data_IF_501977276983
#
_entry.id   IF_501977276983
#
_cell.length_a   1.000
_cell.length_b   1.000
_cell.length_c   1.000
_cell.angle_alpha   90.00
_cell.angle_beta   90.00
_cell.angle_gamma   90.00
#
_symmetry.space_group_name_H-M   'P 1'
#
loop_
_entity.id
_entity.type
_entity.pdbx_description
1 polymer ?
#
# COMPACT_ATOMS: atom_id res chain seq x y z
N UNK A 1 1.66 4.09 -1.64
CA UNK A 1 0.06 4.31 -2.18
C UNK A 1 0.08 5.06 -3.14
N UNK A 2 -0.42 4.71 -3.86
CA UNK A 2 -0.93 5.57 -5.07
C UNK A 2 -2.52 5.68 -5.54
N UNK A 3 -3.26 6.74 -6.30
CA UNK A 3 -4.20 6.66 -6.69
C UNK A 3 -4.34 7.21 -8.22
N UNK A 4 -5.65 6.48 -9.00
CA UNK A 4 -6.10 7.69 -10.15
C UNK A 4 -7.32 7.92 -10.05
N UNK A 5 -7.35 8.77 -10.53
CA UNK A 5 -8.62 10.29 -10.95
C UNK A 5 -9.29 9.90 -11.84
N UNK A 6 -10.51 10.92 -11.55
CA UNK A 6 -11.10 10.93 -12.86
C UNK A 6 -11.48 12.59 -13.13
N UNK A 7 -12.17 13.30 -14.21
CA UNK A 7 -12.03 14.36 -14.45
C UNK A 7 -14.26 14.62 -13.87
N UNK A 8 -14.09 16.05 -13.01
CA UNK A 8 -15.89 15.44 -12.49
C UNK A 8 -16.30 17.35 -13.04
N UNK A 9 -17.41 17.27 -13.03
CA UNK A 9 -17.87 18.74 -12.76
C UNK A 9 -17.49 19.04 -14.21
N UNK A 10 -18.11 20.57 -13.93
CA UNK A 10 -18.56 21.32 -15.43
C UNK A 10 -17.16 22.12 -15.81
N UNK A 11 -16.53 22.36 -15.03
CA UNK A 11 -15.14 23.34 -15.04
C UNK A 11 -13.62 21.91 -15.47
N UNK A 12 -13.32 22.54 -16.66
CA UNK A 12 -12.35 21.60 -16.87
C UNK A 12 -10.95 21.73 -15.79
N UNK A 13 -10.54 20.85 -16.07
CA UNK A 13 -9.16 20.38 -14.86
C UNK A 13 -9.51 20.11 -13.41
N UNK A 14 -10.84 20.19 -13.28
CA UNK A 14 -10.76 19.19 -11.91
C UNK A 14 -10.82 17.84 -11.84
N UNK A 15 -10.56 17.08 -10.82
CA UNK A 15 -9.99 16.06 -10.86
C UNK A 15 -10.61 15.11 -8.79
N UNK A 16 -11.09 13.75 -9.52
CA UNK A 16 -12.10 13.35 -8.20
C UNK A 16 -10.66 11.98 -7.96
N UNK A 17 -11.05 11.09 -6.82
CA UNK A 17 -10.69 10.02 -6.38
C UNK A 17 -11.43 9.00 -6.79
N UNK A 18 -10.75 8.35 -7.65
CA UNK A 18 -11.40 7.01 -8.57
C UNK A 18 -11.24 5.64 -8.20
N UNK A 19 -9.52 5.66 -7.85
CA UNK A 19 -9.26 4.30 -7.32
C UNK A 19 -8.46 4.73 -6.09
N UNK A 20 -8.21 3.61 -4.78
CA UNK A 20 -6.68 3.78 -3.98
C UNK A 20 -6.14 2.52 -4.09
N UNK A 21 -5.01 2.44 -3.90
CA UNK A 21 -4.22 1.10 -3.48
C UNK A 21 -2.75 1.28 -2.83
N UNK A 22 -3.49 0.86 -1.75
CA UNK A 22 -2.39 0.85 -0.61
C UNK A 22 -1.93 -0.79 -0.58
N UNK A 23 -0.57 -0.99 -0.38
CA UNK A 23 0.76 -1.89 -0.13
C UNK A 23 1.18 -2.01 0.86
N UNK A 24 1.14 -3.35 1.79
CA UNK A 24 2.38 -3.21 2.33
C UNK A 24 4.07 -3.33 1.80
N UNK A 25 5.19 -3.16 2.98
CA UNK A 25 6.36 -3.15 2.35
C UNK A 25 6.87 -4.09 1.57
N UNK A 26 6.14 -5.50 1.80
CA UNK A 26 6.60 -6.53 0.63
C UNK A 26 5.96 -6.00 -0.76
N UNK A 27 5.03 -5.46 -0.96
CA UNK A 27 4.83 -5.37 -1.99
C UNK A 27 3.17 -5.56 -2.14
N UNK A 28 2.18 -6.61 -0.85
CA UNK A 28 1.16 -7.17 -1.22
C UNK A 28 0.11 -6.47 -0.95
N UNK A 29 -0.90 -6.52 -1.82
CA UNK A 29 -2.21 -4.77 -1.56
C UNK A 29 -2.81 -5.57 -0.17
N UNK A 30 -3.16 -4.30 0.56
CA UNK A 30 -3.71 -4.26 2.01
C UNK A 30 -4.82 -3.52 1.41
N UNK A 31 -5.27 -2.59 0.96
CA UNK A 31 -6.13 -2.06 0.32
C UNK A 31 -6.48 -2.05 -0.90
N UNK A 32 -7.39 -2.00 -1.60
CA UNK A 32 -7.85 -1.38 -2.92
C UNK A 32 -8.85 -2.01 -3.67
N UNK A 33 -9.68 -0.40 -3.80
CA UNK A 33 -10.74 0.12 -4.04
C UNK A 33 -11.09 1.06 -4.74
N UNK A 34 -12.41 1.23 -5.34
CA UNK A 34 -13.13 1.66 -6.45
C UNK A 34 -13.80 2.93 -5.47
N UNK A 35 -14.08 4.00 -6.34
CA UNK A 35 -14.65 5.33 -5.12
C UNK A 35 -16.07 5.63 -5.87
N UNK A 36 -17.10 5.82 -5.52
CA UNK A 36 -18.30 6.16 -5.82
C UNK A 36 -18.20 7.92 -6.13
N UNK A 37 -18.80 8.32 -7.15
CA UNK A 37 -18.42 10.09 -7.52
C UNK A 37 -19.61 10.79 -7.10
N UNK A 38 -19.30 11.60 -6.57
CA UNK A 38 -20.50 12.72 -6.04
C UNK A 38 -21.05 13.53 -7.37
N UNK A 39 -20.81 13.61 -7.73
CA UNK A 39 -20.28 14.52 -9.29
C UNK A 39 -20.45 13.73 -10.53
N UNK A 40 -20.85 14.75 -11.33
CA UNK A 40 -21.03 13.52 -12.74
C UNK A 40 -19.08 13.93 -13.54
N UNK A 41 -18.81 12.48 -13.68
CA UNK A 41 -17.93 12.16 -14.50
C UNK A 41 -17.86 12.78 -15.80
N UNK A 42 -16.55 13.72 -16.30
CA UNK A 42 -16.82 14.68 -17.46
C UNK A 42 -15.96 13.52 -18.21
N UNK A 43 -15.13 13.13 -17.49
CA UNK A 43 -13.79 12.29 -18.28
C UNK A 43 -12.84 11.77 -17.37
N UNK A 44 -13.20 9.69 -17.69
CA UNK A 44 -12.75 9.10 -17.06
C UNK A 44 -11.14 8.75 -17.24
N UNK A 45 -10.47 9.40 -18.40
CA UNK A 45 -9.35 9.41 -18.68
C UNK A 45 -8.46 7.96 -18.90
N UNK A 46 -9.66 7.03 -18.71
CA UNK A 46 -9.29 5.87 -19.47
C UNK A 46 -7.87 5.38 -19.78
N UNK A 47 -7.96 6.21 -21.30
CA UNK A 47 -6.27 6.01 -21.52
C UNK A 47 -4.89 5.58 -20.72
N UNK A 48 -5.11 6.42 -19.56
CA UNK A 48 -4.07 6.79 -17.94
C UNK A 48 -4.27 6.22 -17.53
N UNK A 49 -5.91 6.53 -16.84
CA UNK A 49 -6.31 5.69 -15.12
C UNK A 49 -6.83 4.06 -15.09
N UNK A 50 -7.16 3.62 -16.37
CA UNK A 50 -7.69 2.85 -16.30
C UNK A 50 -9.17 2.25 -16.28
N UNK A 51 -9.74 3.82 -15.35
CA UNK A 51 -10.87 3.68 -15.10
C UNK A 51 -12.18 3.74 -15.85
N UNK A 52 -12.98 2.56 -16.00
CA UNK A 52 -14.37 3.05 -16.63
C UNK A 52 -15.47 3.24 -15.64
N UNK A 53 -16.86 3.43 -16.43
CA UNK A 53 -18.33 3.63 -15.77
C UNK A 53 -18.81 2.45 -14.78
N UNK A 54 -18.37 1.41 -15.22
CA UNK A 54 -18.88 0.10 -14.70
C UNK A 54 -17.84 0.22 -12.90
N UNK A 55 -16.77 0.37 -12.96
CA UNK A 55 -15.90 0.64 -11.98
C UNK A 55 -16.73 1.64 -10.77
N UNK A 56 -16.91 2.28 -11.15
CA UNK A 56 -17.25 3.56 -10.12
C UNK A 56 -18.61 3.22 -9.90
N UNK A 57 -19.59 2.27 -10.16
CA UNK A 57 -21.13 2.04 -9.66
C UNK A 57 -21.60 0.78 -9.17
N UNK A 58 -22.14 0.76 -8.33
CA UNK A 58 -22.95 -0.28 -7.41
C UNK A 58 -21.53 -1.01 -6.62
N UNK A 59 -21.92 -2.01 -6.24
CA UNK A 59 -20.81 -3.08 -4.46
C UNK A 59 -19.30 -2.63 -5.30
N UNK A 60 -19.14 -2.54 -6.36
CA UNK A 60 -17.65 -2.26 -6.82
C UNK A 60 -16.76 -1.36 -6.17
N UNK A 61 -17.63 -0.13 -6.01
CA UNK A 61 -17.25 1.20 -5.62
C UNK A 61 -17.81 1.31 -4.02
N UNK A 62 -16.75 2.02 -3.11
CA UNK A 62 -17.46 2.55 -2.09
C UNK A 62 -17.27 3.90 -1.94
N UNK A 63 -18.15 4.57 -0.96
CA UNK A 63 -18.50 5.66 -1.17
C UNK A 63 -16.77 6.55 -0.35
N UNK A 64 -16.93 7.54 -0.49
CA UNK A 64 -15.71 8.38 -0.87
C UNK A 64 -15.31 8.42 0.72
N UNK A 65 -16.64 8.82 1.98
CA UNK A 65 -16.32 9.25 3.19
C UNK A 65 -15.80 7.82 4.16
N UNK A 66 -15.89 6.59 3.46
CA UNK A 66 -15.50 5.55 3.77
C UNK A 66 -14.17 4.71 3.40
N UNK A 67 -13.82 5.30 2.64
CA UNK A 67 -12.76 4.92 1.43
C UNK A 67 -12.02 5.69 2.09
N UNK A 68 -12.04 7.70 2.60
CA UNK A 68 -11.35 8.07 3.05
C UNK A 68 -10.83 7.82 4.53
N UNK A 69 -11.80 7.26 5.41
CA UNK A 69 -11.98 6.70 6.68
C UNK A 69 -11.08 5.60 6.79
N UNK A 70 -11.06 4.39 6.21
CA UNK A 70 -10.25 3.29 5.76
C UNK A 70 -8.86 3.47 5.91
N UNK A 71 -8.96 4.50 4.90
CA UNK A 71 -7.02 5.13 4.50
C UNK A 71 -6.16 5.90 5.23
N UNK A 72 -7.30 7.09 6.11
CA UNK A 72 -6.71 7.47 7.25
C UNK A 72 -6.35 6.76 8.39
N UNK A 73 -6.97 5.70 8.72
CA UNK A 73 -7.05 4.79 9.89
C UNK A 73 -5.97 3.45 9.45
N UNK A 74 -5.71 3.19 8.36
CA UNK A 74 -4.59 2.71 7.71
C UNK A 74 -3.45 3.58 7.77
N UNK A 75 -3.19 4.28 7.40
CA UNK A 75 -1.78 5.25 7.55
C UNK A 75 -1.59 5.76 8.47
N UNK A 76 -2.57 5.94 9.97
CA UNK A 76 -2.15 6.41 11.14
C UNK A 76 -0.87 5.65 12.07
N UNK A 77 -0.24 6.89 12.23
CA UNK A 77 1.11 6.36 12.79
C UNK A 77 2.48 5.76 11.82
N UNK A 78 1.90 5.73 10.71
CA UNK A 78 2.98 4.57 9.87
C UNK A 78 3.49 5.50 8.56
N UNK A 79 4.71 5.33 8.47
CA UNK A 79 5.67 5.61 7.12
C UNK A 79 4.56 5.51 5.87
N UNK A 80 4.49 6.09 5.53
CA UNK A 80 3.64 6.35 3.92
C UNK A 80 4.88 6.76 2.88
N UNK A 81 4.82 5.58 1.65
CA UNK A 81 5.75 5.60 0.62
C UNK A 81 4.82 5.67 -0.56
N UNK A 82 5.57 7.25 -1.34
CA UNK A 82 4.53 6.96 -2.87
C UNK A 82 5.77 7.68 -3.78
N UNK A 83 4.75 7.95 -4.89
CA UNK A 83 5.36 8.96 -6.10
C UNK A 83 4.68 10.43 -6.34
N UNK A 84 4.97 11.39 -5.97
CA UNK A 84 4.35 12.53 -6.04
C UNK A 84 3.01 12.77 -5.23
N UNK A 85 3.41 12.15 -4.52
CA UNK A 85 2.06 12.22 -3.14
C UNK A 85 1.01 12.98 -2.93
N UNK A 86 1.18 14.61 -3.43
CA UNK A 86 0.80 15.59 -2.98
C UNK A 86 -0.75 16.01 -3.82
N UNK A 87 -1.06 14.63 -4.79
CA UNK A 87 -1.78 14.43 -6.18
C UNK A 87 -2.70 13.47 -5.39
N UNK A 88 -2.25 12.46 -4.76
CA UNK A 88 -3.00 11.78 -4.20
C UNK A 88 -3.95 12.25 -2.57
N UNK A 89 -2.92 13.47 -2.17
CA UNK A 89 -3.65 13.74 -0.90
C UNK A 89 -4.64 15.32 -1.21
N UNK A 90 -4.77 15.16 -2.53
CA UNK A 90 -5.36 16.24 -3.02
C UNK A 90 -6.78 15.40 -3.27
N UNK A 91 -6.48 14.23 -3.98
CA UNK A 91 -7.58 13.67 -4.07
C UNK A 91 -8.47 13.26 -2.98
N UNK A 92 -7.52 12.78 -2.26
CA UNK A 92 -8.21 12.19 -1.20
C UNK A 92 -8.95 13.31 0.50
N UNK A 93 -8.47 14.41 0.02
CA UNK A 93 -8.61 15.50 0.91
C UNK A 93 -8.29 15.31 2.62
N UNK A 94 -6.73 14.74 2.50
CA UNK A 94 -5.95 13.87 2.99
C UNK A 94 -4.65 15.03 3.30
N UNK A 95 -4.02 14.79 4.25
CA UNK A 95 -2.39 15.24 4.82
C UNK A 95 -1.64 14.70 5.72
N UNK A 96 -0.57 13.91 5.17
CA UNK A 96 0.06 12.94 6.10
C UNK A 96 1.18 13.85 6.56
N UNK A 97 1.31 13.11 7.77
CA UNK A 97 2.76 13.91 8.66
C UNK A 97 3.95 14.34 7.72
N UNK A 98 4.52 15.40 7.57
CA UNK A 98 5.96 15.07 6.34
C UNK A 98 7.16 14.19 6.98
N UNK A 99 7.10 14.20 8.54
CA UNK A 99 8.00 13.28 9.09
C UNK A 99 7.91 11.93 8.62
N UNK A 100 6.40 11.36 8.69
CA UNK A 100 6.37 10.05 8.12
C UNK A 100 5.80 9.57 6.59
N UNK A 101 6.32 10.76 5.67
CA UNK A 101 6.38 10.78 4.32
C UNK A 101 7.24 10.71 4.05
N UNK A 102 7.05 9.58 2.44
CA UNK A 102 8.42 9.03 1.91
C UNK A 102 7.72 9.24 0.33
N UNK A 103 7.76 10.57 0.11
CA UNK A 103 7.76 10.70 -1.74
C UNK A 103 8.70 10.32 -2.24
N UNK A 104 8.88 9.66 -3.39
CA UNK A 104 10.12 8.99 -4.30
C UNK A 104 10.47 10.18 -5.28
N UNK A 105 9.82 11.27 -5.63
CA UNK A 105 9.22 12.43 -6.26
C UNK A 105 10.61 13.05 -5.24
N UNK A 106 10.71 13.42 -4.37
CA UNK A 106 11.54 14.76 -3.12
C UNK A 106 12.47 13.91 -2.93
N UNK A 107 12.91 12.39 -3.23
CA UNK A 107 14.21 12.07 -2.63
C UNK A 107 15.27 12.52 -2.88
N UNK A 108 16.29 13.20 -2.33
CA UNK A 108 17.54 13.34 -3.27
C UNK A 108 18.80 12.17 -3.68
N UNK A 109 18.37 11.58 -2.33
CA UNK A 109 19.53 10.37 -3.01
C UNK A 109 18.35 9.38 -4.14
N UNK A 110 17.55 9.32 -4.52
CA UNK A 110 16.57 8.71 -5.28
C UNK A 110 16.85 9.56 -6.59
N UNK A 111 16.03 10.71 -6.76
CA UNK A 111 16.36 11.74 -7.49
C UNK A 111 17.32 12.49 -7.73
N UNK A 112 18.24 12.62 -8.87
CA UNK A 112 19.24 13.10 -9.06
C UNK A 112 19.96 12.87 -9.81
N UNK A 113 20.34 14.09 -10.88
CA UNK A 113 21.76 14.54 -11.00
C UNK A 113 21.43 16.35 -10.67
N UNK A 114 22.14 17.09 -10.20
CA UNK A 114 21.91 18.69 -10.22
C UNK A 114 21.68 19.44 -11.55
N UNK A 115 20.74 20.20 -11.89
CA UNK A 115 20.20 20.72 -12.82
C UNK A 115 19.71 19.71 -13.75
N UNK A 116 18.98 18.19 -13.49
CA UNK A 116 18.06 17.87 -14.43
C UNK A 116 16.65 17.70 -13.80
N UNK A 117 16.25 17.37 -14.89
CA UNK A 117 14.38 17.64 -14.43
C UNK A 117 13.79 16.52 -13.38
N UNK A 118 12.89 16.35 -12.61
CA UNK A 118 12.65 15.50 -11.72
C UNK A 118 12.12 14.32 -12.63
N UNK A 119 12.00 12.81 -12.16
CA UNK A 119 11.79 12.00 -13.36
C UNK A 119 10.43 11.68 -12.67
N UNK A 120 9.24 11.60 -13.17
CA UNK A 120 7.97 10.85 -13.63
C UNK A 120 8.61 8.92 -12.82
N UNK A 121 7.18 8.30 -12.41
CA UNK A 121 7.84 7.07 -11.69
C UNK A 121 8.10 6.25 -12.70
N UNK A 122 7.72 5.93 -14.14
CA UNK A 122 7.58 5.45 -15.36
C UNK A 122 9.36 5.29 -15.58
N UNK A 123 9.77 6.70 -15.71
CA UNK A 123 11.44 6.97 -16.01
C UNK A 123 12.14 6.68 -14.87
N UNK A 124 11.62 6.97 -13.46
CA UNK A 124 12.51 6.15 -12.71
C UNK A 124 12.95 4.86 -12.27
N UNK A 125 11.45 3.98 -12.29
CA UNK A 125 11.58 2.63 -12.37
C UNK A 125 12.52 1.90 -13.25
N UNK A 126 12.14 2.88 -14.39
CA UNK A 126 13.50 1.93 -15.31
C UNK A 126 14.92 2.23 -15.41
N UNK A 127 14.97 3.43 -14.64
CA UNK A 127 16.55 3.94 -14.70
C UNK A 127 17.00 2.94 -13.30
N UNK A 128 16.07 2.80 -12.46
CA UNK A 128 16.23 2.24 -11.28
C UNK A 128 16.43 0.50 -10.56
N UNK A 129 15.41 0.06 -11.80
CA UNK A 129 15.29 -0.83 -11.42
C UNK A 129 15.05 -2.04 -12.66
N UNK A 130 15.43 -1.00 -14.24
CA UNK A 130 15.51 -1.81 -15.52
C UNK A 130 14.49 -2.57 -15.67
N UNK A 131 13.00 -2.18 -15.07
CA UNK A 131 11.80 -2.43 -15.54
C UNK A 131 10.85 -1.50 -16.46
N UNK A 132 10.12 -1.73 -17.14
CA UNK A 132 9.12 -1.00 -17.85
C UNK A 132 7.86 -1.04 -17.31
N UNK A 133 7.20 -0.30 -16.65
CA UNK A 133 5.64 -0.25 -16.01
C UNK A 133 4.72 0.98 -17.40
N UNK A 134 3.73 0.88 -16.74
CA UNK A 134 2.59 1.95 -17.52
C UNK A 134 3.19 1.68 -19.30
N UNK A 135 3.16 0.86 -19.67
CA UNK A 135 2.88 0.66 -21.35
C UNK A 135 1.80 0.73 -22.25
N UNK A 136 0.47 0.50 -21.10
CA UNK A 136 -1.18 1.56 -21.55
C UNK A 136 -1.54 2.01 -20.49
N UNK A 137 -2.86 1.38 -19.98
CA UNK A 137 -3.23 1.95 -18.46
C UNK A 137 -2.57 1.86 -17.75
N UNK A 138 -2.65 2.89 -16.69
CA UNK A 138 -2.28 2.69 -15.32
C UNK A 138 -2.75 1.64 -14.06
N UNK A 139 -2.00 1.31 -13.39
CA UNK A 139 -2.56 0.66 -12.55
C UNK A 139 -1.91 1.07 -11.06
N UNK A 140 -2.82 1.38 -10.54
CA UNK A 140 -2.05 2.30 -8.58
C UNK A 140 -1.77 0.86 -8.09
N UNK A 141 -2.08 -0.44 -8.35
CA UNK A 141 -1.68 -1.46 -7.40
C UNK A 141 -0.18 -1.04 -7.81
N UNK A 142 0.19 -1.50 -9.39
CA UNK A 142 1.89 -1.70 -9.59
C UNK A 142 2.38 -0.60 -9.64
N UNK A 143 2.09 0.90 -9.93
CA UNK A 143 2.16 2.15 -9.49
C UNK A 143 2.85 1.93 -8.06
N UNK A 144 2.36 1.94 -7.02
CA UNK A 144 2.33 1.86 -5.66
C UNK A 144 3.40 0.34 -5.25
N UNK A 145 3.30 -0.52 -6.02
CA UNK A 145 4.60 -1.58 -5.80
C UNK A 145 6.05 -0.72 -6.56
N UNK A 146 5.63 -0.36 -7.84
CA UNK A 146 6.92 0.21 -8.00
C UNK A 146 7.54 1.56 -7.15
N UNK A 147 6.60 2.62 -6.70
CA UNK A 147 7.86 2.98 -5.18
C UNK A 147 8.08 2.43 -4.59
N UNK A 148 7.05 1.73 -3.99
CA UNK A 148 7.69 0.98 -2.63
C UNK A 148 8.75 0.26 -2.99
N UNK A 149 8.95 -0.42 -4.09
CA UNK A 149 10.32 -1.17 -4.52
C UNK A 149 11.63 -0.17 -4.58
N UNK A 150 11.46 0.82 -5.17
CA UNK A 150 12.88 2.00 -5.20
C UNK A 150 12.84 2.29 -4.06
N UNK A 151 12.03 2.62 -3.09
CA UNK A 151 12.10 2.98 -1.31
C UNK A 151 12.62 1.91 -0.60
N UNK A 152 12.71 0.77 -0.90
CA UNK A 152 13.44 -0.53 -0.20
C UNK A 152 14.50 -0.38 -0.66
N UNK A 153 15.10 -0.21 -1.73
CA UNK A 153 16.46 -0.45 -2.39
C UNK A 153 17.39 1.12 -1.69
N UNK A 154 16.59 1.88 -1.43
CA UNK A 154 17.24 3.38 -0.79
C UNK A 154 16.92 3.62 0.25
N UNK A 155 16.25 3.11 0.99
CA UNK A 155 15.81 2.95 2.58
C UNK A 155 16.75 3.48 3.52
N UNK A 156 18.27 2.66 3.12
CA UNK A 156 19.18 3.14 4.54
C UNK A 156 19.60 4.56 4.34
N UNK A 157 20.26 5.13 2.70
CA UNK A 157 20.40 6.08 2.69
C UNK A 157 19.32 7.20 2.89
N UNK A 158 18.16 6.99 2.57
CA UNK A 158 17.49 7.82 2.69
C UNK A 158 16.84 8.13 4.00
N UNK A 159 16.53 6.82 5.50
CA UNK A 159 16.49 7.43 6.80
C UNK A 159 17.62 7.74 7.23
N UNK A 160 19.37 7.66 6.51
CA UNK A 160 20.31 8.33 7.33
C UNK A 160 20.41 9.80 6.83
N UNK A 161 19.77 10.12 5.75
CA UNK A 161 19.74 11.52 5.27
C UNK A 161 18.83 11.90 6.40
N UNK A 162 17.99 11.74 6.84
CA UNK A 162 16.43 12.33 7.56
C UNK A 162 17.07 12.48 8.85
N UNK A 163 18.06 11.19 9.14
CA UNK A 163 18.48 11.79 10.67
C UNK A 163 19.72 12.10 10.62
N UNK A 164 20.06 12.77 10.04
CA UNK A 164 21.69 13.28 9.69
C UNK A 164 22.59 12.06 9.93
N UNK A 165 23.48 12.34 9.03
CA UNK A 165 24.88 11.54 9.24
C UNK A 165 24.70 11.05 11.25
N UNK A 166 25.10 11.85 11.70
CA UNK A 166 25.67 11.64 13.69
C UNK A 166 24.67 10.66 14.00
N UNK A 167 23.15 11.10 13.58
CA UNK A 167 22.24 10.26 14.63
C UNK A 167 22.00 8.87 14.22
N UNK A 168 22.00 8.55 12.28
CA UNK A 168 21.76 7.64 11.89
C UNK A 168 23.39 6.12 12.72
N UNK A 169 24.41 6.93 12.74
CA UNK A 169 25.42 5.56 13.19
C UNK A 169 25.34 5.27 14.80
N UNK A 170 24.55 6.29 15.24
CA UNK A 170 24.18 5.68 16.71
C UNK A 170 22.99 4.92 16.95
N UNK A 171 22.23 4.95 15.78
CA UNK A 171 20.92 3.66 15.65
C UNK A 171 21.54 2.79 15.43
N UNK A 172 22.95 2.76 14.21
CA UNK A 172 23.29 1.76 14.13
C UNK A 172 24.01 0.78 14.88
N UNK A 173 24.58 1.19 15.84
CA UNK A 173 25.19 0.66 17.13
C UNK A 173 24.51 0.25 18.24
N UNK A 174 23.71 0.91 18.32
CA UNK A 174 22.61 0.57 19.22
C UNK A 174 21.46 -0.75 19.02
N UNK A 175 21.32 -0.93 17.25
CA UNK A 175 20.74 -1.99 17.05
C UNK A 175 21.80 -3.59 16.62
N UNK A 176 23.07 -2.97 16.90
CA UNK A 176 24.03 -3.92 16.77
C UNK A 176 24.34 -4.26 18.01
N UNK A 177 24.05 -3.75 19.20
CA UNK A 177 24.37 -4.19 20.65
C UNK A 177 23.08 -5.05 21.35
N UNK A 178 22.63 -5.06 20.32
CA UNK A 178 21.37 -6.35 21.08
C UNK A 178 21.82 -7.94 20.64
N UNK A 179 22.88 -8.21 20.05
CA UNK A 179 23.27 -9.29 19.28
C UNK A 179 23.54 -9.96 20.99
N UNK A 180 22.82 -10.89 21.48
CA UNK A 180 22.27 -11.81 22.46
C UNK A 180 24.13 -12.49 22.98
N UNK A 181 24.92 -11.98 23.83
CA UNK A 181 26.21 -12.15 24.83
C UNK A 181 25.55 -14.25 24.46
N UNK A 182 26.61 -15.09 23.74
CA UNK A 182 26.60 -16.09 23.99
C UNK A 182 27.33 -16.60 24.92
N UNK A 183 26.69 -17.30 25.96
CA UNK A 183 27.25 -17.84 27.43
C UNK A 183 28.16 -19.20 26.97
N UNK A 184 29.47 -19.04 27.29
CA UNK A 184 30.15 -20.24 26.68
C UNK A 184 30.50 -21.66 28.32
N UNK A 185 30.12 -22.44 27.98
CA UNK A 185 30.44 -23.36 28.61
C UNK A 185 31.50 -23.26 29.58
N UNK A 186 32.22 -23.46 30.85
CA UNK A 186 32.93 -24.00 31.16
C UNK A 186 33.68 -25.20 31.27
N UNK A 187 34.95 -25.66 31.51
CA UNK A 187 35.80 -26.63 31.31
C UNK A 187 35.63 -27.30 32.69
N UNK A 188 35.52 -28.71 32.54
CA UNK A 188 35.60 -29.61 33.90
C UNK A 188 36.07 -31.16 33.60
N UNK A 189 36.64 -32.10 33.59
CA UNK A 189 37.38 -33.58 32.91
C UNK A 189 36.57 -34.42 33.24
N UNK A 190 36.37 -35.13 32.82
CA UNK A 190 36.65 -36.97 32.91
C UNK A 190 35.50 -38.08 33.60
N UNK A 191 35.09 -38.98 32.96
CA UNK A 191 35.05 -40.29 33.24
C UNK A 191 34.10 -40.84 31.88
N UNK A 192 34.75 -41.58 31.56
CA UNK A 192 33.64 -43.07 30.37
C UNK A 192 32.76 -43.93 30.33
N UNK A 193 32.49 -44.55 29.67
CA UNK A 193 31.72 -44.97 28.91
C UNK A 193 30.25 -45.78 28.99
N UNK A 194 29.14 -45.55 28.10
CA UNK A 194 28.16 -46.45 28.24
C UNK A 194 27.14 -46.46 26.58
N UNK A 195 26.66 -47.27 26.62
CA UNK A 195 26.45 -47.48 24.42
C UNK A 195 24.56 -46.90 24.70
N UNK A 196 24.60 -47.18 23.30
CA UNK A 196 23.41 -47.25 22.58
C UNK A 196 22.33 -46.33 22.52
N UNK A 197 22.11 -46.33 21.04
CA UNK A 197 20.53 -46.05 20.52
C UNK A 197 20.04 -44.89 19.81
N UNK A 198 20.16 -45.30 18.39
CA UNK A 198 19.69 -43.80 17.58
C UNK A 198 18.42 -44.95 17.39
N UNK A 199 17.40 -44.25 17.03
CA UNK A 199 17.17 -43.24 15.88
C UNK A 199 15.99 -41.86 15.67
N UNK A 200 16.73 -41.51 14.45
CA UNK A 200 15.37 -41.25 13.41
C UNK A 200 15.12 -40.10 13.43
N UNK A 201 15.08 -38.83 12.33
CA UNK A 201 14.62 -37.63 11.82
C UNK A 201 12.99 -37.85 11.33
N UNK A 202 11.72 -37.14 12.38
CA UNK A 202 11.04 -37.06 11.46
C UNK A 202 10.50 -35.58 11.21
N UNK A 203 9.81 -35.47 9.55
CA UNK A 203 9.76 -34.45 8.98
C UNK A 203 8.89 -33.62 9.58
N UNK A 204 8.79 -32.18 9.96
CA UNK A 204 8.17 -31.47 9.99
C UNK A 204 6.94 -30.89 8.59
N UNK A 205 5.96 -31.58 8.48
CA UNK A 205 4.86 -31.64 7.75
C UNK A 205 4.52 -30.17 7.57
N UNK A 206 4.48 -28.83 6.98
CA UNK A 206 3.99 -27.53 7.36
C UNK A 206 2.29 -27.71 6.42
N UNK A 207 1.58 -27.52 7.06
CA UNK A 207 -0.18 -27.60 6.80
C UNK A 207 -0.29 -26.30 6.49
N UNK A 208 -0.83 -25.91 5.51
CA UNK A 208 -2.14 -24.96 4.74
C UNK A 208 -3.13 -24.61 5.57
N UNK A 209 -3.06 -23.28 5.81
CA UNK A 209 -4.62 -22.83 6.48
C UNK A 209 -5.47 -23.03 5.49
N UNK A 210 -6.80 -23.27 5.76
CA UNK A 210 -8.20 -23.18 4.58
C UNK A 210 -8.77 -21.71 4.41
N UNK A 211 -9.01 -21.79 3.50
CA UNK A 211 -10.24 -20.56 3.34
C UNK A 211 -11.49 -21.28 3.59
N UNK A 212 -11.89 -19.76 5.16
CA UNK A 212 -13.31 -19.83 5.72
C UNK A 212 -13.86 -18.72 4.51
N UNK A 213 -14.50 -19.86 4.21
CA UNK A 213 -16.05 -18.93 2.83
C UNK A 213 -17.03 -18.91 3.96
N UNK A 214 -17.39 -17.39 4.60
CA UNK A 214 -18.63 -17.10 4.97
C UNK A 214 -19.65 -16.84 4.34
N UNK A 215 -20.30 -17.55 3.60
CA UNK A 215 -21.88 -17.31 2.96
C UNK A 215 -23.06 -16.63 3.69
N UNK A 216 -23.21 -15.48 3.38
CA UNK A 216 -24.20 -14.57 4.34
C UNK A 216 -26.09 -15.21 3.61
N UNK A 217 -26.15 -16.00 4.08
CA UNK A 217 -27.77 -16.56 3.43
C UNK A 217 -28.29 -15.12 4.29
N UNK A 218 -29.25 -14.34 3.75
CA UNK A 218 -30.22 -13.32 3.65
C UNK A 218 -31.45 -14.23 3.87
N UNK A 219 -32.27 -14.09 4.77
CA UNK A 219 -33.67 -14.56 4.86
C UNK A 219 -34.37 -13.59 4.47
N UNK A 220 -34.63 -14.11 3.08
CA UNK A 220 -36.02 -13.19 2.92
C UNK A 220 -37.57 -13.36 3.17
N UNK A 221 -38.16 -12.92 4.04
CA UNK A 221 -39.58 -12.26 4.10
C UNK A 221 -39.95 -10.95 5.20
N UNK A 222 -40.70 -10.54 4.81
CA UNK A 222 -41.71 -9.39 5.03
C UNK A 222 -42.54 -8.97 4.00
N UNK A 223 -43.27 -9.20 3.87
CA UNK A 223 -44.88 -9.59 2.79
C UNK A 223 -45.39 -8.23 3.41
N UNK A 224 -45.32 -6.65 2.77
CA UNK A 224 -46.21 -5.92 2.63
C UNK A 224 -47.01 -5.88 1.64
N UNK A 225 -48.62 -5.96 2.22
CA UNK A 225 -49.78 -6.27 1.37
C UNK A 225 -50.35 -4.73 0.65
N UNK A 226 -50.58 -4.22 -0.55
CA UNK A 226 -51.13 -3.21 -0.79
C UNK A 226 -52.58 -3.32 -0.30
N UNK A 227 -53.08 -1.97 0.57
CA UNK A 227 -54.40 -2.12 0.88
C UNK A 227 -55.03 -1.16 -0.19
N UNK A 228 -55.94 -1.41 -1.38
CA UNK A 228 -56.26 -0.86 -1.93
C UNK A 228 -57.81 -0.22 -1.34
N UNK A 229 -58.15 1.36 -2.23
CA UNK A 229 -59.10 2.05 -1.78
C UNK A 229 -59.34 3.29 -1.68
N UNK A 230 -59.06 4.08 -2.22
CA UNK A 230 -60.21 4.25 -3.86
C UNK A 230 -60.72 5.66 -3.31
N UNK A 231 -60.61 6.74 -3.71
CA UNK A 231 -61.49 8.06 -4.79
C UNK A 231 -62.15 9.02 -3.90
N UNK A 232 -62.08 10.27 -3.48
CA UNK A 232 -62.45 11.09 -4.59
C UNK A 232 -62.06 12.54 -4.50
N UNK A 233 -62.04 13.33 -5.58
CA UNK A 233 -61.99 14.43 -6.13
C UNK A 233 -60.25 15.66 -5.98
#
# INVERSE_FOLDING_TARGET
>A
MDCEMVGVGPQRGRSALARVSIVNFHGAVIFDTYVQQTEPVTDYRTFVSGIREADLLGDRALPFADVQFHVQSLLSGRVLVGHALHNDFQALKYWHPVSLTRDTQHCPVIQKTPGQRTLGLKALVEQKLGITIQQGEHSSVIDARAAMAIFRIYRMEWEALLLGDRQFHKVKKGNSASKIKAKKPGRGNDASPEQNGAPSTERIIVAAPERMSRRLSFKSTDRIQPSAGGWWN
#
